data_IF_970660596575
#
_entry.id   IF_970660596575
#
_cell.length_a   1.000
_cell.length_b   1.000
_cell.length_c   1.000
_cell.angle_alpha   90.00
_cell.angle_beta   90.00
_cell.angle_gamma   90.00
#
_symmetry.space_group_name_H-M   'P 1'
#
loop_
_entity.id
_entity.type
_entity.pdbx_description
1 polymer ?
#
# COMPACT_ATOMS: atom_id res chain seq x y z
N UNK A 1 -3.40 8.37 1.04
CA UNK A 1 -3.31 9.31 1.84
C UNK A 1 -3.10 10.22 0.54
N UNK A 2 -4.44 11.70 0.59
CA UNK A 2 -4.19 12.46 -0.92
C UNK A 2 -3.00 13.51 -0.38
N UNK A 3 -2.54 13.75 -1.27
CA UNK A 3 -0.99 14.98 -1.47
C UNK A 3 -1.50 16.22 -2.29
N UNK A 4 -0.15 16.99 -2.21
CA UNK A 4 -0.36 18.06 -3.10
C UNK A 4 0.64 17.93 -4.40
N UNK A 5 0.82 18.63 -5.67
CA UNK A 5 1.25 18.20 -6.31
C UNK A 5 2.80 19.01 -6.26
N UNK A 6 3.18 20.06 -5.67
CA UNK A 6 4.45 20.20 -5.34
C UNK A 6 5.06 18.98 -3.80
N UNK A 7 4.00 18.20 -3.44
CA UNK A 7 4.86 17.10 -2.22
C UNK A 7 6.03 16.49 -2.86
N UNK A 8 6.53 16.74 -2.15
CA UNK A 8 7.87 15.83 -2.63
C UNK A 8 8.05 14.13 -1.44
N UNK A 9 8.94 13.38 -2.41
CA UNK A 9 8.98 12.22 -1.45
C UNK A 9 9.84 12.41 -0.13
N UNK A 10 11.11 13.35 -0.15
CA UNK A 10 11.64 13.95 1.19
C UNK A 10 10.49 13.71 2.72
N UNK A 11 9.23 14.98 2.41
CA UNK A 11 8.47 15.35 3.01
C UNK A 11 7.47 14.21 3.19
N UNK A 12 7.67 13.36 2.69
CA UNK A 12 6.56 12.10 3.18
C UNK A 12 7.34 11.00 3.80
N UNK A 13 6.11 10.44 4.66
CA UNK A 13 6.60 9.14 5.58
C UNK A 13 7.70 8.09 5.06
N UNK A 14 8.57 7.81 5.59
CA UNK A 14 9.36 6.94 5.76
C UNK A 14 9.42 5.57 5.83
N UNK A 15 8.04 5.14 6.61
CA UNK A 15 7.70 3.40 6.59
C UNK A 15 6.79 3.07 5.73
N UNK A 16 6.78 1.57 5.38
CA UNK A 16 5.97 0.70 5.09
C UNK A 16 4.61 1.21 5.38
N UNK A 17 3.74 2.07 5.87
CA UNK A 17 2.38 2.08 5.57
C UNK A 17 2.15 3.61 4.55
N UNK A 18 3.32 3.85 4.41
CA UNK A 18 3.43 5.23 3.44
C UNK A 18 3.51 5.09 1.90
N UNK A 19 3.59 4.08 1.35
CA UNK A 19 4.07 3.60 -0.02
C UNK A 19 2.80 4.46 -1.28
N UNK A 20 1.60 4.65 -0.49
CA UNK A 20 0.51 5.00 -1.41
C UNK A 20 -0.10 6.55 -1.74
N UNK A 21 0.29 7.04 -2.19
CA UNK A 21 -0.33 8.52 -2.55
C UNK A 21 -1.23 8.62 -3.67
N UNK A 22 -2.46 9.56 -3.03
CA UNK A 22 -3.61 9.76 -4.21
C UNK A 22 -2.85 11.49 -4.53
N UNK A 23 -2.62 11.20 -5.85
CA UNK A 23 -2.17 12.53 -6.40
C UNK A 23 -3.78 13.49 -7.48
N UNK A 24 -3.60 14.73 -6.95
CA UNK A 24 -4.62 14.97 -7.14
C UNK A 24 -4.44 15.59 -8.61
N UNK A 25 -5.46 16.26 -9.94
CA UNK A 25 -5.27 16.32 -11.11
C UNK A 25 -4.34 17.62 -11.37
N UNK A 26 -4.08 17.60 -12.63
CA UNK A 26 -3.41 18.74 -13.38
C UNK A 26 -2.37 19.05 -12.45
N UNK A 27 -1.02 18.11 -11.78
CA UNK A 27 -0.17 18.56 -11.26
C UNK A 27 1.12 18.53 -12.04
N UNK A 28 1.37 18.36 -14.10
CA UNK A 28 2.09 18.89 -14.91
C UNK A 28 2.19 20.11 -14.44
N UNK A 29 1.81 21.10 -14.52
CA UNK A 29 1.90 22.54 -14.38
C UNK A 29 2.70 22.43 -13.13
N UNK A 30 3.05 22.25 -11.85
CA UNK A 30 3.25 22.63 -11.07
C UNK A 30 4.63 22.40 -10.70
N UNK A 31 5.18 23.30 -9.99
CA UNK A 31 6.46 24.08 -10.37
C UNK A 31 7.84 23.25 -9.75
N UNK A 32 7.29 22.35 -8.81
CA UNK A 32 8.21 21.20 -8.38
C UNK A 32 9.05 20.36 -8.87
N UNK A 33 10.34 20.09 -8.57
CA UNK A 33 11.38 19.62 -9.69
C UNK A 33 11.04 17.79 -9.86
N UNK A 34 11.44 17.45 -10.90
CA UNK A 34 11.42 15.99 -10.90
C UNK A 34 12.91 15.79 -11.50
N UNK A 35 13.47 15.13 -11.39
CA UNK A 35 14.99 14.59 -11.40
C UNK A 35 15.21 13.15 -11.06
N UNK A 36 15.48 12.53 -12.16
CA UNK A 36 15.71 11.34 -13.19
C UNK A 36 14.86 10.63 -13.54
N UNK A 37 15.10 9.40 -14.32
CA UNK A 37 13.69 8.41 -15.17
C UNK A 37 13.94 7.23 -14.71
N UNK A 38 13.03 6.63 -14.48
CA UNK A 38 12.83 5.03 -13.67
C UNK A 38 13.09 5.30 -12.29
N UNK A 39 14.12 5.74 -12.29
CA UNK A 39 14.41 6.08 -10.68
C UNK A 39 14.27 7.50 -10.58
N UNK A 40 14.05 8.21 -9.14
CA UNK A 40 13.69 9.47 -8.90
C UNK A 40 14.40 9.86 -7.72
N UNK A 41 15.13 11.30 -7.65
CA UNK A 41 15.83 11.74 -6.37
C UNK A 41 14.49 12.11 -5.36
N UNK A 42 15.12 11.60 -4.66
CA UNK A 42 13.93 12.35 -3.06
C UNK A 42 13.43 13.51 -3.20
N UNK A 43 13.97 14.54 -3.79
CA UNK A 43 13.28 15.94 -4.02
C UNK A 43 12.41 15.64 -5.05
N UNK A 44 12.04 14.75 -5.99
CA UNK A 44 11.05 14.89 -6.94
C UNK A 44 9.61 14.98 -6.32
N UNK A 45 8.89 16.15 -6.93
CA UNK A 45 7.39 15.65 -6.50
C UNK A 45 6.85 13.81 -7.12
N UNK A 46 6.00 13.62 -6.08
CA UNK A 46 5.62 12.63 -6.10
C UNK A 46 4.62 12.47 -7.37
N UNK A 47 3.92 13.41 -7.60
CA UNK A 47 2.34 13.13 -8.39
C UNK A 47 3.31 13.72 -9.98
N UNK A 48 4.05 14.93 -9.83
CA UNK A 48 4.72 15.17 -11.60
C UNK A 48 5.85 14.08 -12.11
N UNK A 49 6.56 12.82 -11.02
CA UNK A 49 7.42 11.80 -11.20
C UNK A 49 6.72 11.14 -11.80
N UNK A 50 5.14 10.74 -11.52
CA UNK A 50 4.08 10.13 -11.34
C UNK A 50 3.46 10.35 -13.39
N UNK A 51 3.35 11.34 -13.31
CA UNK A 51 2.66 11.94 -14.54
C UNK A 51 3.87 11.54 -15.56
N UNK A 52 4.81 11.84 -15.60
CA UNK A 52 6.61 11.59 -15.96
C UNK A 52 6.64 10.26 -16.52
N UNK A 53 6.09 9.62 -15.59
CA UNK A 53 6.21 7.71 -15.90
C UNK A 53 5.50 7.39 -16.72
N UNK A 54 3.67 8.21 -16.57
CA UNK A 54 2.94 7.71 -17.26
C UNK A 54 1.73 6.60 -16.32
N UNK A 55 2.53 6.57 -15.30
CA UNK A 55 1.43 5.56 -13.82
C UNK A 55 0.39 6.59 -13.84
N UNK A 56 -0.05 7.61 -13.72
CA UNK A 56 -1.38 8.58 -14.19
C UNK A 56 -1.44 9.35 -15.14
N UNK A 57 -2.17 10.07 -15.30
CA UNK A 57 -2.79 11.04 -16.29
C UNK A 57 -2.70 12.18 -15.39
N UNK A 58 -2.80 13.24 -16.33
CA UNK A 58 -2.57 14.71 -15.69
C UNK A 58 -3.53 15.04 -15.59
N UNK A 59 -5.33 14.72 -16.40
CA UNK A 59 -6.22 14.79 -16.31
C UNK A 59 -7.03 14.28 -14.91
N UNK A 60 -6.78 13.36 -14.53
CA UNK A 60 -7.14 12.54 -13.50
C UNK A 60 -6.99 12.59 -12.29
N UNK A 61 -5.39 12.20 -12.48
CA UNK A 61 -4.20 12.18 -11.62
C UNK A 61 -4.60 11.13 -10.58
N UNK A 62 -4.45 10.41 -9.83
CA UNK A 62 -4.65 9.29 -9.29
C UNK A 62 -3.76 8.24 -8.25
N UNK A 63 -3.70 6.97 -7.83
CA UNK A 63 -3.01 6.61 -6.90
C UNK A 63 -2.06 5.77 -7.87
N UNK A 64 -0.67 6.03 -6.32
CA UNK A 64 0.62 5.86 -7.47
C UNK A 64 0.94 5.22 -6.06
N UNK A 65 1.80 3.81 -6.14
CA UNK A 65 2.52 2.94 -5.38
C UNK A 65 4.27 3.10 -5.62
N UNK A 66 4.65 3.90 -4.51
CA UNK A 66 6.28 4.37 -4.13
C UNK A 66 6.64 3.29 -3.43
N UNK A 67 7.93 2.67 -3.89
CA UNK A 67 9.01 2.05 -3.58
C UNK A 67 10.10 2.75 -3.28
N UNK A 68 10.73 3.04 -1.98
CA UNK A 68 12.01 3.92 -2.04
C UNK A 68 12.94 3.29 -2.44
N UNK A 69 13.96 3.47 -2.80
CA UNK A 69 14.90 2.99 -3.31
C UNK A 69 16.07 3.38 -2.52
N UNK A 70 17.79 2.83 -2.62
CA UNK A 70 18.87 2.98 -1.48
C UNK A 70 19.02 4.29 -2.67
N UNK A 71 20.42 4.63 -2.18
CA UNK A 71 21.46 4.91 -2.66
C UNK A 71 21.98 5.13 -4.72
N UNK A 72 21.55 5.72 -5.38
CA UNK A 72 21.60 5.91 -6.55
C UNK A 72 22.74 6.64 -7.20
N UNK A 73 23.86 6.24 -7.99
CA UNK A 73 24.98 6.89 -8.17
C UNK A 73 24.63 7.98 -8.89
N UNK A 74 23.67 8.25 -9.99
CA UNK A 74 23.41 9.09 -10.96
C UNK A 74 22.05 9.20 -11.43
N UNK A 75 21.41 10.32 -11.98
CA UNK A 75 20.58 9.98 -12.27
C UNK A 75 20.51 11.36 -13.59
N UNK A 76 19.26 10.23 -14.59
CA UNK A 76 19.29 10.61 -16.26
C UNK A 76 18.01 11.27 -16.10
N UNK A 77 18.26 12.50 -17.00
CA UNK A 77 17.28 13.65 -17.76
C UNK A 77 16.51 13.10 -18.41
N UNK A 78 15.49 13.22 -18.82
CA UNK A 78 14.32 12.95 -20.05
C UNK A 78 12.75 13.70 -19.62
N UNK A 79 12.53 13.55 -21.22
CA UNK A 79 11.10 14.38 -21.04
C UNK A 79 10.14 13.21 -21.31
N UNK A 80 8.99 13.03 -20.90
CA UNK A 80 8.14 11.74 -21.22
C UNK A 80 6.48 12.57 -20.41
N UNK A 81 5.78 12.17 -21.45
CA UNK A 81 3.79 12.36 -21.14
C UNK A 81 3.46 14.11 -20.73
N UNK A 82 4.86 15.01 -21.67
CA UNK A 82 5.17 16.39 -21.41
C UNK A 82 5.33 16.81 -20.02
N UNK A 83 6.18 16.13 -19.37
CA UNK A 83 6.93 16.43 -18.01
C UNK A 83 8.59 16.35 -18.49
N UNK A 84 9.00 17.26 -17.97
CA UNK A 84 10.79 17.55 -18.44
C UNK A 84 11.40 17.33 -16.68
N UNK A 85 11.99 16.25 -17.00
CA UNK A 85 13.20 15.89 -15.57
C UNK A 85 14.41 16.45 -15.88
N UNK A 86 15.10 16.56 -14.86
CA UNK A 86 17.05 17.17 -14.38
C UNK A 86 17.54 15.56 -14.31
N UNK A 87 19.05 16.22 -14.53
CA UNK A 87 19.71 15.56 -14.25
C UNK A 87 20.60 15.24 -13.28
N UNK A 88 21.37 14.16 -12.74
CA UNK A 88 22.24 14.54 -11.40
C UNK A 88 23.36 13.83 -11.64
N UNK A 89 24.23 14.18 -11.65
CA UNK A 89 25.58 13.42 -11.17
C UNK A 89 26.32 13.41 -10.31
N UNK A 90 25.19 13.01 -9.27
CA UNK A 90 25.67 12.89 -7.79
C UNK A 90 24.71 12.01 -7.29
N UNK A 91 25.59 10.96 -6.73
CA UNK A 91 25.06 9.91 -5.73
C UNK A 91 23.59 10.80 -4.48
N UNK A 92 22.67 10.17 -4.65
CA UNK A 92 21.68 10.26 -3.67
C UNK A 92 20.48 9.18 -3.51
N UNK A 93 19.58 9.18 -2.65
CA UNK A 93 18.38 8.25 -2.40
C UNK A 93 17.50 8.11 -2.96
N UNK A 94 16.91 7.60 -3.92
CA UNK A 94 16.14 7.39 -4.90
C UNK A 94 14.75 6.58 -4.60
N UNK A 95 13.46 6.74 -5.64
CA UNK A 95 12.34 6.25 -5.35
C UNK A 95 11.35 5.82 -6.73
N UNK A 96 11.06 4.14 -6.72
CA UNK A 96 10.59 4.46 -7.94
C UNK A 96 8.78 4.26 -7.81
N UNK A 97 8.00 4.46 -9.14
CA UNK A 97 6.68 4.89 -8.81
C UNK A 97 6.21 3.74 -9.60
N UNK A 98 5.19 2.90 -9.69
CA UNK A 98 4.29 2.23 -9.98
C UNK A 98 2.67 2.42 -10.12
N UNK A 99 1.52 1.78 -10.72
CA UNK A 99 0.50 1.41 -10.88
C UNK A 99 0.21 0.87 -9.64
N UNK A 100 -0.66 0.94 -8.63
CA UNK A 100 -1.69 0.40 -7.41
C UNK A 100 -2.30 -0.86 -8.49
N UNK A 101 -1.63 -1.91 -8.56
CA UNK A 101 -2.89 -3.28 -8.49
C UNK A 101 -3.90 -3.24 -7.84
N UNK A 102 -5.19 -4.04 -8.19
CA UNK A 102 -6.17 -4.28 -7.45
C UNK A 102 -6.38 -6.09 -7.93
N UNK A 103 -7.01 -6.51 -6.74
CA UNK A 103 -7.17 -7.92 -6.99
C UNK A 103 -8.36 -8.12 -6.37
N UNK A 104 -9.02 -8.44 -7.01
CA UNK A 104 -10.05 -9.60 -6.18
C UNK A 104 -10.17 -10.80 -6.13
N UNK A 105 -10.81 -10.87 -4.24
CA UNK A 105 -10.75 -12.56 -3.53
C UNK A 105 -11.75 -12.97 -3.38
N UNK A 106 -11.60 -13.97 -3.01
CA UNK A 106 -12.96 -14.85 -2.04
C UNK A 106 -12.65 -14.24 -1.06
N UNK A 107 -13.94 -14.84 0.11
CA UNK A 107 -13.83 -14.51 1.63
C UNK A 107 -12.58 -15.36 2.68
N UNK A 108 -11.83 -16.31 1.68
CA UNK A 108 -10.82 -16.84 2.57
C UNK A 108 -9.49 -16.92 2.57
N UNK A 109 -9.34 -15.91 1.47
CA UNK A 109 -7.58 -15.74 0.90
C UNK A 109 -7.18 -14.77 2.34
N UNK A 110 -6.20 -14.99 2.50
CA UNK A 110 -5.24 -15.03 3.49
C UNK A 110 -3.65 -13.77 2.92
N UNK A 111 -3.16 -13.22 3.56
CA UNK A 111 -1.83 -12.54 3.38
C UNK A 111 -0.88 -13.23 3.50
N UNK A 112 -0.82 -14.76 3.89
CA UNK A 112 0.39 -15.60 3.37
C UNK A 112 0.26 -16.03 2.09
N UNK A 113 -0.97 -16.05 1.61
CA UNK A 113 -1.18 -16.31 0.08
C UNK A 113 -0.28 -15.06 -0.51
N UNK A 114 -1.10 -14.31 -0.80
CA UNK A 114 -1.60 -12.92 -1.39
C UNK A 114 -0.27 -12.13 -1.21
N UNK A 115 0.07 -11.96 -0.04
CA UNK A 115 1.63 -11.13 -0.09
C UNK A 115 1.98 -11.48 1.12
N UNK A 116 3.14 -12.43 1.07
CA UNK A 116 4.08 -12.68 2.12
C UNK A 116 5.13 -11.98 2.49
N UNK A 117 4.67 -11.38 3.84
CA UNK A 117 5.89 -10.84 4.15
C UNK A 117 7.83 -11.10 3.68
N UNK A 118 8.06 -10.37 2.67
CA UNK A 118 9.50 -10.65 3.26
C UNK A 118 9.99 -8.73 3.51
N UNK A 119 11.66 -8.79 3.90
CA UNK A 119 12.42 -7.70 3.94
C UNK A 119 12.82 -7.50 2.40
N UNK A 120 13.26 -5.98 1.88
CA UNK A 120 11.90 -4.51 2.61
C UNK A 120 10.67 -5.08 2.22
N UNK A 121 10.56 -4.43 2.73
CA UNK A 121 8.39 -4.79 3.23
C UNK A 121 7.63 -4.58 1.81
N UNK A 122 7.24 -6.12 2.01
CA UNK A 122 6.39 -6.20 0.33
C UNK A 122 5.29 -5.06 0.25
N UNK A 123 5.26 -5.09 -0.91
CA UNK A 123 4.10 -4.12 -1.60
C UNK A 123 3.08 -4.97 -2.26
N UNK A 124 2.05 -4.85 -1.07
CA UNK A 124 0.52 -6.21 -1.46
C UNK A 124 -0.02 -5.17 -2.48
N UNK A 125 -1.01 -5.94 -3.38
CA UNK A 125 -2.13 -5.49 -4.10
C UNK A 125 -2.85 -4.70 -2.79
N UNK A 126 -3.93 -3.87 -3.62
CA UNK A 126 -5.25 -3.76 -3.04
C UNK A 126 -5.80 -4.44 -3.47
N UNK A 127 -7.10 -4.74 -2.35
CA UNK A 127 -7.56 -5.76 -2.06
C UNK A 127 -9.02 -5.57 -2.30
N UNK A 128 -9.67 -6.11 -3.51
CA UNK A 128 -11.29 -6.07 -3.43
C UNK A 128 -12.13 -7.28 -2.76
N UNK A 129 -12.92 -6.84 -1.50
CA UNK A 129 -13.65 -7.65 -0.74
C UNK A 129 -15.20 -7.94 -1.57
N UNK A 130 -15.59 -9.46 -1.46
CA UNK A 130 -16.69 -9.28 -1.72
C UNK A 130 -17.67 -9.43 -0.61
N UNK A 131 -18.89 -8.81 -0.65
CA UNK A 131 -19.82 -9.22 0.37
C UNK A 131 -20.09 -10.44 0.85
N UNK A 132 -20.68 -9.95 2.12
CA UNK A 132 -21.25 -11.66 2.93
C UNK A 132 -20.55 -12.35 3.39
N UNK A 133 -18.95 -11.87 3.22
CA UNK A 133 -17.62 -13.06 3.97
C UNK A 133 -18.28 -13.14 5.57
N UNK A 134 -19.37 -13.01 6.07
CA UNK A 134 -19.60 -13.35 7.87
C UNK A 134 -20.72 -14.54 7.47
N UNK A 135 -21.19 -14.47 6.53
CA UNK A 135 -21.98 -15.81 5.82
C UNK A 135 -21.31 -17.14 6.08
N UNK A 136 -19.49 -16.99 5.68
CA UNK A 136 -18.99 -18.15 5.11
C UNK A 136 -18.66 -18.94 6.40
N UNK A 137 -18.47 -20.14 6.10
CA UNK A 137 -18.22 -21.39 7.49
C UNK A 137 -16.67 -20.44 8.16
N UNK A 138 -16.93 -20.23 9.34
CA UNK A 138 -16.01 -19.79 10.42
C UNK A 138 -14.54 -20.12 10.10
N UNK A 139 -14.59 -21.77 10.46
CA UNK A 139 -13.43 -22.61 10.13
C UNK A 139 -12.30 -22.38 8.58
N UNK A 140 -12.73 -21.75 7.47
CA UNK A 140 -12.36 -21.53 6.74
C UNK A 140 -12.06 -19.85 6.04
N UNK A 141 -12.50 -19.39 6.78
CA UNK A 141 -12.46 -17.83 6.90
C UNK A 141 -12.07 -17.34 8.20
N UNK A 142 -11.17 -17.80 9.22
CA UNK A 142 -10.34 -17.38 10.71
C UNK A 142 -10.11 -15.54 10.67
N UNK A 143 -10.08 -15.34 12.05
CA UNK A 143 -9.44 -14.11 12.27
C UNK A 143 -9.15 -13.74 13.73
N UNK A 144 -7.63 -13.90 13.48
CA UNK A 144 -6.51 -14.19 14.59
C UNK A 144 -6.44 -12.52 14.74
N UNK A 145 -6.29 -12.33 15.81
CA UNK A 145 -6.20 -11.23 16.60
C UNK A 145 -7.21 -9.80 16.60
N UNK A 146 -6.14 -8.96 17.26
CA UNK A 146 -6.99 -7.42 17.06
C UNK A 146 -5.47 -6.59 16.74
N UNK A 147 -6.30 -5.32 15.79
CA UNK A 147 -5.27 -4.46 15.43
C UNK A 147 -4.13 -5.04 14.76
N UNK A 148 -3.33 -5.86 15.06
CA UNK A 148 -2.32 -6.79 14.14
C UNK A 148 -2.72 -7.99 13.99
N UNK A 149 -3.62 -8.95 13.00
CA UNK A 149 -3.68 -9.89 12.91
C UNK A 149 -3.23 -11.26 12.15
N UNK A 150 -2.86 -12.08 12.46
CA UNK A 150 -1.99 -13.03 11.81
C UNK A 150 -2.02 -13.00 10.52
N UNK A 151 -0.72 -13.30 9.57
CA UNK A 151 -1.35 -13.65 7.94
C UNK A 151 -1.95 -15.03 7.63
N UNK A 152 -2.12 -15.53 8.61
CA UNK A 152 -3.49 -17.10 8.46
C UNK A 152 -4.86 -15.82 8.13
N UNK A 153 -4.87 -14.75 8.64
CA UNK A 153 -6.06 -14.91 9.03
C UNK A 153 -6.92 -14.32 7.87
N UNK A 154 -8.32 -14.67 7.10
CA UNK A 154 -8.96 -14.42 6.19
C UNK A 154 -8.75 -13.08 6.28
N UNK A 155 -8.17 -12.33 4.96
CA UNK A 155 -8.53 -10.51 4.54
C UNK A 155 -9.60 -9.71 5.18
N UNK A 156 -10.57 -9.98 4.14
CA UNK A 156 -11.81 -9.82 4.22
C UNK A 156 -12.85 -9.91 5.36
N UNK A 157 -12.96 -11.03 6.35
CA UNK A 157 -13.42 -10.85 7.77
C UNK A 157 -12.61 -10.24 8.21
N UNK A 158 -11.00 -9.86 8.74
CA UNK A 158 -10.57 -9.30 8.92
C UNK A 158 -10.96 -7.61 8.77
N UNK A 159 -10.96 -7.12 7.86
CA UNK A 159 -11.68 -6.27 7.45
C UNK A 159 -12.81 -5.83 7.89
N UNK A 160 -13.84 -6.13 8.15
CA UNK A 160 -15.04 -6.03 8.74
C UNK A 160 -14.93 -6.44 10.63
N UNK A 161 -14.02 -7.33 11.14
CA UNK A 161 -13.63 -6.76 12.23
C UNK A 161 -13.40 -5.47 12.84
N UNK A 162 -12.25 -5.12 11.83
CA UNK A 162 -11.48 -4.35 11.80
C UNK A 162 -12.58 -2.79 12.20
N UNK A 163 -13.74 -3.01 11.57
CA UNK A 163 -14.41 -1.76 10.77
C UNK A 163 -13.93 -1.36 9.58
N UNK A 164 -12.99 -1.49 8.61
CA UNK A 164 -12.45 -1.07 7.08
C UNK A 164 -13.44 -1.05 6.58
N UNK A 165 -14.37 -2.43 6.36
CA UNK A 165 -15.47 -2.61 5.25
C UNK A 165 -16.94 -2.65 5.67
N UNK A 166 -18.32 -3.02 5.63
CA UNK A 166 -19.72 -3.36 5.91
C UNK A 166 -19.29 -4.25 5.39
N UNK A 167 -20.11 -5.36 6.06
CA UNK A 167 -20.36 -6.74 5.57
C UNK A 167 -20.83 -7.15 4.11
N UNK A 168 -22.10 -6.31 4.06
CA UNK A 168 -22.98 -6.38 3.41
C UNK A 168 -22.62 -5.48 1.70
N UNK A 169 -21.49 -4.51 1.83
CA UNK A 169 -21.41 -3.89 0.56
C UNK A 169 -19.70 -4.84 0.21
N UNK A 170 -18.90 -4.71 1.26
CA UNK A 170 -17.71 -5.62 0.39
C UNK A 170 -16.76 -4.26 0.34
N UNK A 171 -15.89 -4.16 -0.07
CA UNK A 171 -15.07 -3.18 -0.46
C UNK A 171 -13.32 -3.56 -0.82
N UNK A 172 -12.61 -1.95 -1.25
CA UNK A 172 -11.50 -1.92 -1.23
C UNK A 172 -10.92 -1.85 0.12
N UNK A 173 -9.89 -3.01 0.20
CA UNK A 173 -8.84 -2.30 1.32
C UNK A 173 -7.35 -2.88 1.17
N UNK A 174 -6.53 -2.13 2.27
CA UNK A 174 -5.31 -1.85 1.75
C UNK A 174 -4.73 -2.82 2.90
N UNK A 175 -3.89 -3.92 2.79
CA UNK A 175 -3.02 -4.41 3.97
C UNK A 175 -1.39 -4.20 3.49
N UNK A 176 -1.30 -4.52 4.98
CA UNK A 176 0.36 -4.12 5.44
C UNK A 176 1.18 -5.21 6.25
N UNK A 177 1.73 -5.99 5.22
CA UNK A 177 2.81 -7.20 5.90
C UNK A 177 3.71 -6.39 7.18
N UNK A 178 3.40 -7.33 8.08
CA UNK A 178 4.49 -6.84 9.79
C UNK A 178 5.09 -7.99 9.94
N UNK A 179 5.85 -7.80 10.70
CA UNK A 179 6.40 -9.37 11.61
C UNK A 179 5.74 -9.70 12.74
N UNK A 180 5.80 -11.06 13.16
CA UNK A 180 4.68 -11.03 14.01
C UNK A 180 5.31 -11.01 15.27
N UNK A 181 3.75 -10.84 15.73
CA UNK A 181 3.89 -11.24 17.91
C UNK A 181 4.04 -12.44 18.47
N UNK A 182 4.69 -11.93 19.34
CA UNK A 182 4.30 -12.99 20.40
C UNK A 182 3.18 -13.51 21.29
N UNK A 183 2.28 -12.86 20.78
CA UNK A 183 0.97 -12.88 21.41
C UNK A 183 -0.42 -11.95 20.57
N UNK A 184 -1.49 -12.51 20.23
CA UNK A 184 -2.68 -12.18 19.54
C UNK A 184 -3.64 -12.06 20.35
N UNK A 185 -4.16 -10.87 20.85
CA UNK A 185 -5.54 -11.14 22.01
C UNK A 185 -6.52 -11.00 21.27
N UNK A 186 -7.90 -11.98 21.93
CA UNK A 186 -8.69 -11.93 21.45
C UNK A 186 -9.87 -11.01 20.95
N UNK A 187 -10.39 -10.49 20.38
CA UNK A 187 -11.78 -9.26 20.31
C UNK A 187 -12.90 -9.45 19.60
N UNK A 188 -14.09 -9.17 20.62
CA UNK A 188 -15.44 -9.05 19.73
C UNK A 188 -15.71 -7.71 19.13
N UNK A 189 -15.34 -7.53 17.57
CA UNK A 189 -15.85 -6.56 16.78
C UNK A 189 -16.49 -6.97 15.82
N UNK A 190 -17.45 -6.33 15.35
CA UNK A 190 -18.31 -5.99 14.51
C UNK A 190 -19.05 -7.48 14.11
N UNK A 191 -19.81 -7.78 14.77
CA UNK A 191 -20.09 -9.37 15.06
C UNK A 191 -19.36 -10.28 14.33
N UNK A 192 -17.87 -9.84 14.76
CA UNK A 192 -17.08 -11.35 15.07
C UNK A 192 -16.02 -11.53 15.92
N UNK A 193 -15.64 -12.19 16.25
CA UNK A 193 -14.76 -12.61 17.51
C UNK A 193 -13.87 -13.09 16.95
N UNK A 194 -12.51 -12.76 17.27
CA UNK A 194 -11.84 -13.14 16.83
C UNK A 194 -10.70 -13.91 18.23
N UNK A 195 -9.88 -14.54 17.39
CA UNK A 195 -9.05 -15.99 18.33
C UNK A 195 -7.73 -15.18 18.84
N UNK A 196 -7.60 -15.69 19.98
CA UNK A 196 -5.93 -15.73 20.34
C UNK A 196 -5.21 -16.70 20.00
N UNK A 197 -4.05 -16.18 20.10
CA UNK A 197 -3.13 -17.67 19.94
C UNK A 197 -1.61 -16.68 20.36
N UNK A 198 -0.77 -17.88 21.21
CA UNK A 198 0.63 -17.43 21.89
C UNK A 198 1.39 -18.28 21.58
N UNK A 199 2.83 -17.83 21.19
CA UNK A 199 3.72 -18.13 20.61
C UNK A 199 3.51 -18.85 19.16
N UNK A 200 2.95 -18.43 18.22
CA UNK A 200 2.84 -18.60 17.03
C UNK A 200 3.78 -19.37 16.63
N UNK A 201 3.91 -20.76 15.86
CA UNK A 201 5.37 -21.19 15.53
C UNK A 201 5.64 -20.89 14.56
N UNK A 202 4.69 -20.46 13.21
CA UNK A 202 5.22 -19.61 12.02
C UNK A 202 4.02 -19.44 11.59
N UNK A 203 4.66 -17.95 10.20
CA UNK A 203 3.44 -17.58 9.63
C UNK A 203 4.02 -15.79 10.75
N UNK A 204 3.60 -14.85 9.46
CA UNK A 204 3.84 -13.46 9.78
C UNK A 204 2.55 -12.62 10.26
N UNK A 205 2.47 -11.67 10.25
CA UNK A 205 1.30 -10.84 10.66
C UNK A 205 1.12 -9.71 9.84
N UNK A 206 -0.49 -9.25 9.95
CA UNK A 206 -0.65 -7.87 9.27
C UNK A 206 -1.18 -6.86 9.48
N UNK A 207 -1.39 -5.92 9.62
CA UNK A 207 -2.31 -4.51 9.47
C UNK A 207 -3.12 -4.38 8.52
N UNK A 208 -4.57 -3.98 8.88
CA UNK A 208 -5.40 -3.68 7.65
C UNK A 208 -6.05 -2.71 7.78
N UNK A 209 -6.13 -1.20 6.87
CA UNK A 209 -6.76 -0.11 6.30
C UNK A 209 -7.56 0.29 5.62
N UNK A 210 -8.47 0.78 5.53
CA UNK A 210 -9.01 1.39 5.37
C UNK A 210 -8.66 2.90 3.77
N UNK A 211 -9.69 2.68 2.65
CA UNK A 211 -9.15 3.39 1.34
C UNK A 211 -10.22 4.57 1.57
N UNK A 212 -9.32 5.27 1.19
CA UNK A 212 -9.58 6.42 1.09
C UNK A 212 -9.68 7.74 -0.46
#
# INVERSE_FOLDING_TARGET
QVIKCATKMRDQCKGTPCNRYKCPRNCKSSKAKVIGTLYYEMQSSICRAAVHQGIISNEEGGLVDITRKGKIPFFVKSSRNGVRSLSKFKSANGFSISKVTSRTVDCYATVAQLCPFSKPATHCPRINCPPNCLEEFPFWARVIGNKIYSDRSSICRTAVHAGVIKNHIGGLVDVKPVEKKSRYATASKNGIQSESIKNPPDGKAFRIFAVA
#
